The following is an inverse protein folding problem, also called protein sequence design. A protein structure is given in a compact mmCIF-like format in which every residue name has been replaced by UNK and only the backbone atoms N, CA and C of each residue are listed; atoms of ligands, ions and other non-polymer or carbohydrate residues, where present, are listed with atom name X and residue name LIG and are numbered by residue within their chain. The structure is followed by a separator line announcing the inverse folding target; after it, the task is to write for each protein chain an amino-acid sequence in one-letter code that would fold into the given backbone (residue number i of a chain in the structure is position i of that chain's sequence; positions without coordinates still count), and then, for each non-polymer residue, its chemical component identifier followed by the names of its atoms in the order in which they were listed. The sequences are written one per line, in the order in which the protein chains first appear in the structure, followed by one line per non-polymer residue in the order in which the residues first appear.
data_IF_788263490143
#
_entry.id   IF_788263490143
#
_cell.length_a   1.000
_cell.length_b   1.000
_cell.length_c   1.000
_cell.angle_alpha   90.00
_cell.angle_beta   90.00
_cell.angle_gamma   90.00
#
_symmetry.space_group_name_H-M   'P 1'
#
loop_
_entity.id
_entity.type
_entity.pdbx_description
1 polymer ?
#
# COMPACT_ATOMS: atom_id res chain seq x y z
N UNK A 1 -21.98 -15.97 9.52
CA UNK A 1 -22.66 -14.66 9.16
C UNK A 1 -24.57 -14.96 8.77
N UNK A 2 -24.17 -15.74 7.96
CA UNK A 2 -26.08 -15.40 7.22
C UNK A 2 -26.80 -17.13 8.29
N UNK A 3 -26.19 -17.58 9.34
CA UNK A 3 -26.36 -18.41 10.02
C UNK A 3 -27.17 -17.79 11.34
N UNK A 4 -26.67 -16.85 11.41
CA UNK A 4 -26.88 -15.31 12.54
C UNK A 4 -27.44 -14.34 12.02
N UNK A 5 -28.47 -14.40 11.38
CA UNK A 5 -29.02 -13.53 10.45
C UNK A 5 -28.46 -11.79 9.52
N UNK A 6 -27.09 -12.32 9.69
CA UNK A 6 -25.93 -11.15 8.98
C UNK A 6 -26.52 -11.78 7.05
N UNK A 7 -26.62 -10.64 6.46
CA UNK A 7 -26.46 -10.69 5.09
C UNK A 7 -25.24 -10.18 4.07
N UNK A 8 -25.08 -10.89 3.16
CA UNK A 8 -23.87 -10.27 2.34
C UNK A 8 -24.63 -9.44 1.17
N UNK A 9 -23.67 -8.26 0.59
CA UNK A 9 -24.07 -7.89 -0.78
C UNK A 9 -23.42 -7.68 -1.55
N UNK A 10 -23.27 -8.36 -2.43
CA UNK A 10 -21.90 -8.23 -3.28
C UNK A 10 -22.16 -7.53 -4.46
N UNK A 11 -21.07 -6.92 -4.99
CA UNK A 11 -21.37 -6.06 -6.05
C UNK A 11 -21.66 -4.71 -5.82
N UNK A 12 -22.06 -4.81 -4.57
CA UNK A 12 -22.37 -3.25 -4.23
C UNK A 12 -21.66 -2.41 -3.23
N UNK A 13 -21.39 -1.04 -3.80
CA UNK A 13 -20.61 -0.24 -3.41
C UNK A 13 -21.10 0.90 -2.71
N UNK A 14 -20.34 1.08 -1.55
CA UNK A 14 -21.32 2.14 -0.43
C UNK A 14 -20.38 3.43 -1.73
N UNK A 15 -21.29 4.34 -1.56
CA UNK A 15 -21.33 5.75 -2.61
C UNK A 15 -20.89 7.36 -1.75
N UNK A 16 -21.65 6.84 -0.48
CA UNK A 16 -22.04 7.94 0.07
C UNK A 16 -22.62 7.81 1.52
N UNK A 17 -21.75 8.84 2.38
CA UNK A 17 -22.55 8.68 3.70
C UNK A 17 -23.73 9.65 4.15
N UNK A 18 -24.30 9.86 4.84
CA UNK A 18 -26.00 10.29 5.26
C UNK A 18 -25.40 10.99 6.76
N UNK A 19 -25.24 12.29 6.70
CA UNK A 19 -24.48 12.55 7.95
C UNK A 19 -25.86 13.92 8.53
N UNK A 20 -25.99 13.86 10.05
CA UNK A 20 -27.10 14.62 10.38
C UNK A 20 -26.54 15.11 12.12
N UNK A 21 -26.34 16.52 11.92
CA UNK A 21 -25.41 17.07 13.37
C UNK A 21 -24.44 16.18 13.96
N UNK A 22 -23.51 15.31 12.81
CA UNK A 22 -22.78 14.75 13.60
C UNK A 22 -22.31 13.52 13.88
N UNK A 23 -24.19 13.13 13.11
CA UNK A 23 -23.98 11.36 13.80
C UNK A 23 -24.62 10.60 12.62
N UNK A 24 -24.10 9.60 12.78
CA UNK A 24 -24.34 8.87 10.78
C UNK A 24 -26.07 8.58 11.10
N UNK A 25 -26.22 8.62 9.75
CA UNK A 25 -27.71 8.32 9.51
C UNK A 25 -28.06 6.99 8.61
N UNK A 26 -27.11 6.55 7.35
CA UNK A 26 -27.04 5.84 6.71
C UNK A 26 -25.99 5.92 5.44
N UNK A 27 -26.04 5.03 4.61
CA UNK A 27 -25.44 5.01 3.50
C UNK A 27 -26.15 5.05 2.42
N UNK A 28 -25.40 5.36 1.20
CA UNK A 28 -25.84 5.62 -0.14
C UNK A 28 -25.07 4.23 -1.08
N UNK A 29 -25.82 3.72 -1.64
CA UNK A 29 -25.20 2.52 -2.31
C UNK A 29 -25.02 2.67 -3.56
N UNK A 30 -24.29 1.74 -4.20
CA UNK A 30 -24.36 2.39 -6.22
C UNK A 30 -25.33 1.85 -6.87
N UNK A 31 -26.32 0.84 -6.50
CA UNK A 31 -27.79 0.39 -6.57
C UNK A 31 -28.87 1.50 -6.68
N UNK A 32 -28.25 2.88 -6.20
CA UNK A 32 -29.43 3.74 -5.65
C UNK A 32 -30.15 3.87 -4.27
N UNK A 33 -29.48 2.91 -3.42
CA UNK A 33 -30.62 2.23 -2.11
C UNK A 33 -29.94 3.26 -1.36
N UNK A 34 -30.83 3.49 -0.40
CA UNK A 34 -30.69 4.40 1.14
C UNK A 34 -30.63 3.24 1.71
N UNK A 35 -29.33 2.96 2.60
CA UNK A 35 -29.47 2.08 3.68
C UNK A 35 -29.56 2.87 5.00
N UNK A 36 -30.59 2.78 5.97
CA UNK A 36 -30.53 3.23 6.98
C UNK A 36 -29.05 2.55 8.25
N UNK A 37 -28.38 3.17 8.73
CA UNK A 37 -27.51 2.77 9.82
C UNK A 37 -27.15 3.51 10.78
N UNK A 38 -27.38 3.57 11.69
CA UNK A 38 -26.43 3.89 13.12
C UNK A 38 -25.41 4.15 13.78
N UNK A 39 -24.64 2.43 12.78
CA UNK A 39 -23.54 2.06 13.68
C UNK A 39 -22.85 1.69 12.23
N UNK A 40 -21.67 1.50 11.52
CA UNK A 40 -20.93 1.36 10.55
C UNK A 40 -19.66 0.98 11.05
N UNK A 41 -18.90 -0.32 10.76
CA UNK A 41 -17.67 -0.66 11.10
C UNK A 41 -16.95 -0.06 9.17
N UNK A 42 -15.81 0.77 9.00
CA UNK A 42 -15.41 0.83 7.85
C UNK A 42 -14.18 0.00 7.54
N UNK A 43 -13.96 -0.70 7.12
CA UNK A 43 -13.30 -1.45 6.65
C UNK A 43 -12.65 -1.80 5.16
N UNK A 44 -12.14 -0.96 4.31
CA UNK A 44 -12.45 -0.90 3.02
C UNK A 44 -10.87 -1.49 2.74
N UNK A 45 -9.95 -1.06 3.18
CA UNK A 45 -8.48 -1.47 3.10
C UNK A 45 -7.78 -0.08 2.58
N UNK A 46 -6.74 -0.13 2.07
CA UNK A 46 -5.77 0.77 2.00
C UNK A 46 -5.91 1.23 0.27
N UNK A 47 -6.14 0.53 -0.48
CA UNK A 47 -6.30 1.12 -1.78
C UNK A 47 -8.29 1.95 -1.76
N UNK A 48 -8.96 2.03 -0.99
CA UNK A 48 -10.38 2.61 -1.23
C UNK A 48 -9.91 4.25 -1.48
N UNK A 49 -9.51 5.10 -2.46
CA UNK A 49 -9.05 6.25 -2.50
C UNK A 49 -10.42 6.74 -2.77
N UNK A 50 -11.80 6.76 -3.54
CA UNK A 50 -12.87 7.16 -3.60
C UNK A 50 -13.23 7.43 -2.53
N UNK A 51 -13.34 5.75 -1.52
CA UNK A 51 -13.97 6.28 0.27
C UNK A 51 -13.14 7.32 0.27
N UNK A 52 -11.63 7.51 0.93
CA UNK A 52 -11.19 8.47 1.22
C UNK A 52 -11.40 10.50 0.81
N UNK A 53 -11.44 10.63 -0.65
CA UNK A 53 -11.89 11.43 -0.95
C UNK A 53 -13.16 11.84 -0.62
N UNK A 54 -14.44 10.69 -0.58
CA UNK A 54 -15.58 10.95 0.06
C UNK A 54 -15.83 10.88 1.96
N UNK A 55 -15.00 10.58 2.77
CA UNK A 55 -14.77 10.79 3.89
C UNK A 55 -14.56 12.05 4.26
N UNK A 56 -13.15 12.90 3.40
CA UNK A 56 -12.54 14.12 3.53
C UNK A 56 -13.62 15.04 3.02
N UNK A 57 -14.45 14.91 2.16
CA UNK A 57 -15.94 15.66 1.90
C UNK A 57 -16.91 15.65 2.16
N UNK A 58 -16.76 15.01 3.26
CA UNK A 58 -17.97 14.62 4.43
C UNK A 58 -17.27 15.38 5.40
N UNK A 59 -16.49 15.65 5.89
CA UNK A 59 -15.95 16.53 7.12
C UNK A 59 -15.08 15.63 8.08
N UNK A 60 -15.07 14.47 7.64
CA UNK A 60 -14.80 12.97 8.52
C UNK A 60 -13.05 13.39 8.84
N UNK A 61 -13.04 13.91 9.94
CA UNK A 61 -10.90 13.76 9.80
C UNK A 61 -10.57 12.78 9.96
N UNK A 62 -9.37 13.05 9.17
CA UNK A 62 -7.80 12.09 8.72
C UNK A 62 -6.91 12.63 8.99
N UNK A 63 -5.87 12.17 9.18
CA UNK A 63 -4.86 12.70 9.00
C UNK A 63 -3.49 11.67 8.11
N UNK A 64 -2.42 13.30 7.49
CA UNK A 64 -1.49 12.18 6.94
C UNK A 64 -0.51 11.19 7.60
N UNK A 65 -0.31 10.77 7.55
CA UNK A 65 0.35 8.93 7.91
C UNK A 65 1.22 8.72 6.97
N UNK A 66 2.78 8.17 7.43
CA UNK A 66 3.74 8.17 6.90
C UNK A 66 3.11 6.49 6.35
N UNK A 67 4.29 6.43 4.99
CA UNK A 67 4.08 4.69 4.54
C UNK A 67 4.99 4.44 3.43
N UNK A 68 5.77 3.66 3.08
CA UNK A 68 6.62 3.35 1.77
C UNK A 68 6.66 2.82 0.82
N UNK A 69 7.06 3.80 0.43
CA UNK A 69 7.62 3.33 -1.69
C UNK A 69 8.85 2.41 -2.11
N UNK A 70 8.82 1.51 -2.72
CA UNK A 70 10.03 1.06 -3.83
C UNK A 70 9.21 0.17 -5.18
N UNK A 71 10.16 -0.73 -4.53
CA UNK A 71 10.55 -1.74 -6.15
C UNK A 71 9.84 -3.02 -5.59
N UNK A 72 9.05 -4.14 -6.27
CA UNK A 72 9.21 -5.42 -6.08
C UNK A 72 10.99 -6.06 -6.60
N UNK A 73 11.39 -6.36 -5.82
CA UNK A 73 12.62 -7.51 -6.02
C UNK A 73 12.61 -8.72 -6.70
N UNK A 74 12.97 -9.25 -7.26
CA UNK A 74 12.92 -11.11 -8.00
C UNK A 74 13.63 -11.69 -8.05
N UNK A 75 14.39 -12.95 -7.03
CA UNK A 75 15.44 -13.52 -6.78
C UNK A 75 15.52 -15.25 -7.41
N UNK A 76 15.56 -15.89 -7.83
CA UNK A 76 15.70 -17.75 -7.89
C UNK A 76 15.49 -17.87 -6.51
N UNK A 77 13.84 -18.42 -6.20
CA UNK A 77 13.73 -18.86 -5.02
C UNK A 77 14.99 -20.00 -4.37
N UNK A 78 15.67 -20.88 -5.05
CA UNK A 78 16.74 -21.44 -5.02
C UNK A 78 18.02 -20.98 -4.37
N UNK A 79 18.13 -20.09 -4.87
CA UNK A 79 19.19 -18.84 -4.32
C UNK A 79 18.96 -18.58 -3.02
N UNK A 80 17.92 -18.45 -2.38
CA UNK A 80 17.71 -17.83 -1.13
C UNK A 80 17.43 -18.81 -0.38
N UNK A 81 16.63 -19.78 -1.11
CA UNK A 81 16.80 -21.08 -0.11
C UNK A 81 18.16 -21.46 0.19
N UNK A 82 19.36 -21.66 -0.27
CA UNK A 82 20.87 -22.08 -0.10
C UNK A 82 21.52 -20.72 0.55
N UNK A 83 21.40 -19.76 0.25
CA UNK A 83 21.69 -18.51 1.34
C UNK A 83 21.14 -18.62 2.71
N UNK A 84 19.59 -18.82 2.73
CA UNK A 84 19.40 -19.19 4.07
C UNK A 84 19.33 -20.63 5.34
N UNK A 85 19.09 -21.43 4.24
CA UNK A 85 18.80 -22.60 4.72
C UNK A 85 19.92 -23.42 4.76
N UNK A 86 21.01 -22.91 4.06
CA UNK A 86 22.24 -24.31 3.83
C UNK A 86 21.95 -25.64 3.70
N UNK A 87 22.49 -26.26 3.83
CA UNK A 87 22.41 -28.11 3.48
C UNK A 87 20.88 -28.62 3.93
N UNK A 88 19.89 -27.50 4.62
CA UNK A 88 18.78 -28.00 4.07
C UNK A 88 17.77 -27.36 3.61
N UNK A 89 18.08 -26.96 2.72
CA UNK A 89 17.39 -26.13 1.26
C UNK A 89 16.66 -27.26 0.66
N UNK A 90 15.58 -27.04 -0.04
CA UNK A 90 15.18 -28.11 -0.42
C UNK A 90 14.34 -29.79 0.54
N UNK A 91 14.58 -28.92 1.37
CA UNK A 91 13.53 -29.88 2.55
C UNK A 91 12.37 -29.61 2.97
N UNK A 92 11.80 -30.48 2.06
CA UNK A 92 10.04 -30.35 2.12
C UNK A 92 9.70 -30.27 3.34
N UNK A 93 9.54 -30.49 4.59
CA UNK A 93 9.20 -29.85 5.64
C UNK A 93 9.74 -28.52 6.28
N UNK A 94 10.86 -28.48 5.58
CA UNK A 94 11.09 -26.73 5.99
C UNK A 94 10.38 -25.74 4.51
N UNK A 95 10.46 -26.44 3.82
CA UNK A 95 9.59 -25.72 2.33
C UNK A 95 10.65 -24.19 2.06
N UNK A 96 9.94 -23.10 1.52
CA UNK A 96 10.81 -22.36 0.68
C UNK A 96 10.87 -21.23 1.78
N UNK A 97 12.40 -20.57 1.98
CA UNK A 97 13.09 -19.49 2.99
C UNK A 97 12.25 -18.27 2.70
N UNK A 98 12.26 -17.61 3.69
CA UNK A 98 11.56 -16.12 4.00
C UNK A 98 12.95 -15.29 4.63
N UNK A 99 12.46 -13.99 4.68
CA UNK A 99 13.32 -13.14 4.92
C UNK A 99 13.07 -11.76 5.54
N UNK A 100 13.81 -11.38 6.08
CA UNK A 100 13.71 -9.92 6.55
C UNK A 100 15.24 -8.88 6.47
N UNK A 101 14.65 -7.73 5.96
CA UNK A 101 15.95 -6.70 5.50
C UNK A 101 15.75 -5.37 6.23
N UNK A 102 16.58 -5.10 6.84
CA UNK A 102 16.63 -3.87 7.02
C UNK A 102 17.82 -2.95 6.62
N UNK A 103 18.21 -1.56 6.29
CA UNK A 103 19.13 -0.85 6.44
C UNK A 103 18.63 0.41 6.68
N UNK A 104 19.47 1.45 7.41
CA UNK A 104 19.44 2.69 7.72
C UNK A 104 20.90 3.34 6.33
N UNK A 105 20.32 4.31 5.85
CA UNK A 105 20.87 4.89 4.63
C UNK A 105 21.74 6.18 5.33
N UNK A 106 22.94 6.56 4.70
CA UNK A 106 23.76 7.64 4.91
C UNK A 106 22.46 9.18 5.06
N UNK A 107 21.92 8.95 3.81
CA UNK A 107 21.22 10.03 4.07
C UNK A 107 19.67 10.24 4.57
N UNK A 108 20.10 9.16 5.93
CA UNK A 108 19.00 9.00 7.06
C UNK A 108 17.63 8.37 6.65
N UNK A 109 17.26 7.93 5.29
CA UNK A 109 16.15 6.94 5.04
C UNK A 109 16.43 5.51 5.70
N UNK A 110 14.72 4.87 5.46
CA UNK A 110 15.22 3.57 6.22
C UNK A 110 15.11 2.92 4.54
N UNK A 111 15.77 1.46 4.46
CA UNK A 111 15.42 0.63 3.67
C UNK A 111 15.16 -0.87 4.07
N UNK A 112 14.20 -1.52 3.50
CA UNK A 112 13.98 -2.59 4.21
C UNK A 112 13.01 -3.42 3.16
N UNK A 113 13.12 -5.12 3.13
CA UNK A 113 12.03 -5.71 2.90
C UNK A 113 10.76 -5.94 3.37
N UNK A 114 9.53 -5.74 2.52
CA UNK A 114 8.37 -5.47 2.53
C UNK A 114 7.92 -6.60 2.07
N UNK A 115 6.83 -7.30 2.96
CA UNK A 115 6.03 -8.48 2.41
C UNK A 115 6.70 -9.42 1.46
N UNK A 116 7.52 -10.00 2.23
CA UNK A 116 8.28 -10.90 1.08
C UNK A 116 7.62 -12.26 0.96
N UNK A 117 7.31 -13.01 -0.35
CA UNK A 117 6.49 -13.92 -0.85
C UNK A 117 7.42 -15.19 -1.21
N UNK A 118 7.90 -15.75 -0.43
CA UNK A 118 8.51 -17.38 -0.60
C UNK A 118 8.22 -17.90 -2.33
N UNK A 119 8.79 -18.48 -2.88
CA UNK A 119 8.19 -19.22 -4.25
C UNK A 119 6.60 -18.48 -4.38
N UNK A 120 7.04 -17.45 -4.76
CA UNK A 120 5.72 -16.39 -5.34
C UNK A 120 5.89 -15.65 -6.28
N UNK A 121 4.78 -15.09 -6.75
CA UNK A 121 4.76 -13.93 -8.47
C UNK A 121 4.72 -12.65 -7.59
N UNK A 122 5.59 -11.25 -8.35
CA UNK A 122 4.79 -10.22 -8.14
C UNK A 122 3.45 -10.30 -9.25
N UNK A 123 2.71 -9.38 -9.30
CA UNK A 123 1.44 -8.90 -9.26
C UNK A 123 0.85 -7.63 -9.37
N UNK A 124 0.00 -7.19 -10.45
CA UNK A 124 -0.38 -6.37 -10.79
C UNK A 124 -1.92 -5.82 -9.94
N UNK A 125 -1.52 -5.23 -9.14
CA UNK A 125 -2.20 -4.52 -8.04
C UNK A 125 -3.17 -3.30 -8.14
N UNK A 126 -2.99 -2.43 -9.57
CA UNK A 126 -3.57 -1.69 -10.27
C UNK A 126 -5.14 -1.59 -9.85
N UNK A 127 -5.92 -0.29 -9.43
CA UNK A 127 -7.03 -0.44 -9.51
C UNK A 127 -7.43 1.17 -9.83
N UNK A 128 -6.99 1.66 -10.84
CA UNK A 128 -7.25 3.14 -11.34
C UNK A 128 -6.95 3.23 -13.09
N UNK A 129 -7.46 3.78 -13.81
CA UNK A 129 -6.83 3.27 -15.06
C UNK A 129 -5.45 4.09 -15.16
N UNK A 130 -4.51 3.59 -16.45
CA UNK A 130 -3.71 4.09 -16.60
C UNK A 130 -2.28 4.87 -15.42
N UNK A 131 -2.50 3.67 -14.49
CA UNK A 131 -1.56 3.71 -13.89
C UNK A 131 -0.52 2.17 -13.51
N UNK A 132 0.29 2.29 -12.69
CA UNK A 132 1.18 0.69 -12.79
C UNK A 132 1.45 0.54 -11.03
N UNK A 133 1.03 -0.28 -10.63
CA UNK A 133 1.04 -0.65 -9.63
C UNK A 133 1.96 -2.30 -8.93
N UNK A 134 2.60 -2.59 -8.40
CA UNK A 134 3.34 -3.86 -8.20
C UNK A 134 2.34 -4.33 -6.75
N UNK A 135 2.53 -5.83 -6.82
CA UNK A 135 2.65 -6.34 -5.10
C UNK A 135 2.98 -7.92 -5.35
N UNK A 136 3.39 -8.22 -4.54
CA UNK A 136 3.58 -9.91 -4.06
C UNK A 136 2.70 -10.91 -3.77
N UNK A 137 2.80 -11.68 -4.17
CA UNK A 137 1.73 -13.19 -3.96
C UNK A 137 2.31 -14.58 -3.54
N UNK A 138 2.42 -15.03 -3.14
CA UNK A 138 2.89 -16.24 -2.71
C UNK A 138 1.37 -17.34 -2.78
N UNK A 139 1.14 -18.56 -4.00
CA UNK A 139 0.33 -19.52 -3.88
C UNK A 139 0.64 -20.76 -2.37
N UNK A 140 -0.89 -21.29 -2.06
CA UNK A 140 -0.25 -21.88 -1.04
C UNK A 140 0.72 -23.07 -0.70
N UNK A 141 1.47 -23.05 -2.04
CA UNK A 141 2.54 -24.29 -2.35
C UNK A 141 3.96 -23.85 -1.92
N UNK A 142 3.53 -22.65 -2.11
CA UNK A 142 5.25 -21.63 -2.34
C UNK A 142 5.87 -22.18 -3.10
N UNK A 143 5.40 -22.70 -4.23
CA UNK A 143 6.59 -23.31 -5.40
C UNK A 143 6.74 -22.94 -6.36
N UNK A 144 6.14 -21.56 -6.33
CA UNK A 144 6.86 -20.76 -7.97
C UNK A 144 8.34 -20.67 -7.93
N UNK A 145 9.01 -20.10 -9.49
CA UNK A 145 10.21 -19.99 -9.38
C UNK A 145 10.86 -18.80 -8.19
N UNK A 146 10.15 -17.98 -8.14
CA UNK A 146 11.13 -17.00 -7.40
C UNK A 146 10.99 -16.61 -6.30
N UNK A 147 11.74 -16.20 -5.35
CA UNK A 147 11.15 -15.42 -4.50
C UNK A 147 10.70 -13.89 -4.67
N UNK A 148 10.15 -13.36 -3.90
CA UNK A 148 10.04 -11.77 -4.10
C UNK A 148 10.00 -10.84 -2.86
N UNK A 149 9.91 -9.98 -2.70
CA UNK A 149 9.73 -8.87 -1.71
C UNK A 149 9.64 -7.03 -2.10
N UNK A 150 9.11 -6.26 -1.40
CA UNK A 150 8.99 -5.12 -1.83
C UNK A 150 10.76 -4.54 -1.10
N UNK A 151 10.71 -3.93 -1.76
CA UNK A 151 12.19 -3.00 -1.88
C UNK A 151 12.23 -2.20 -1.72
N UNK A 152 11.84 -1.09 0.08
CA UNK A 152 10.96 -0.17 0.23
C UNK A 152 11.87 0.40 1.07
N UNK A 153 11.32 1.99 1.02
CA UNK A 153 11.85 3.28 1.82
C UNK A 153 10.66 4.06 2.53
N UNK A 154 10.91 4.05 3.35
CA UNK A 154 9.95 4.87 4.66
C UNK A 154 10.07 6.46 4.20
N UNK A 155 8.77 6.63 3.98
CA UNK A 155 8.47 8.38 3.62
C UNK A 155 7.40 8.56 4.45
N UNK A 156 7.98 10.70 4.80
CA UNK A 156 7.23 11.12 6.29
C UNK A 156 5.91 11.96 5.02
N UNK A 157 4.88 12.90 6.05
CA UNK A 157 4.03 13.63 5.56
C UNK A 157 4.96 15.21 4.36
N UNK A 158 6.26 15.39 5.20
CA UNK A 158 6.57 16.22 4.97
C UNK A 158 7.65 15.83 3.53
N UNK A 159 7.58 14.34 3.06
CA UNK A 159 7.70 14.27 1.78
C UNK A 159 7.32 14.68 0.28
N UNK A 160 5.52 14.88 0.91
CA UNK A 160 4.01 14.74 0.48
C UNK A 160 4.31 16.17 -0.61
N UNK A 161 3.54 16.07 -2.10
CA UNK A 161 3.55 17.03 -2.63
C UNK A 161 2.29 18.11 -1.90
N UNK A 162 2.79 19.72 -1.94
CA UNK A 162 2.34 20.65 -1.24
C UNK A 162 1.77 21.54 -2.45
N UNK A 163 1.99 21.44 -3.80
CA UNK A 163 1.58 22.49 -4.82
C UNK A 163 -0.08 21.69 -5.14
N UNK A 164 -0.70 23.20 -5.10
CA UNK A 164 -2.06 22.69 -5.26
C UNK A 164 -2.26 22.48 -6.47
N UNK A 165 -1.49 22.58 -7.46
CA UNK A 165 -1.69 22.15 -9.01
C UNK A 165 -1.39 20.77 -9.05
N UNK A 166 -0.93 19.90 -8.14
CA UNK A 166 -0.40 18.81 -8.05
C UNK A 166 -2.15 17.89 -7.76
N UNK A 167 -2.88 18.67 -6.73
CA UNK A 167 -3.99 18.19 -5.90
C UNK A 167 -5.24 18.47 -7.11
N UNK A 168 -5.26 19.50 -8.06
CA UNK A 168 -6.41 19.56 -9.01
C UNK A 168 -5.77 18.52 -9.87
N UNK A 169 -4.69 18.01 -10.48
CA UNK A 169 -4.50 17.21 -11.16
C UNK A 169 -5.30 15.53 -10.80
N UNK A 170 -4.39 15.00 -9.88
CA UNK A 170 -5.28 13.82 -8.96
C UNK A 170 -5.93 13.78 -8.38
N UNK A 171 -6.74 15.25 -8.23
CA UNK A 171 -8.07 14.61 -6.87
C UNK A 171 -9.56 16.18 -7.67
N UNK A 172 -9.02 16.27 -8.82
CA UNK A 172 -10.15 17.12 -9.57
C UNK A 172 -10.32 18.77 -9.02
N UNK A 173 -10.38 19.53 -9.83
CA UNK A 173 -10.93 21.28 -9.19
C UNK A 173 -11.33 21.55 -8.17
N UNK A 174 -12.38 20.57 -7.92
CA UNK A 174 -13.21 21.00 -6.34
C UNK A 174 -12.09 20.65 -4.88
N UNK A 175 -11.82 19.35 -5.12
CA UNK A 175 -10.70 19.37 -4.14
C UNK A 175 -9.38 19.79 -4.17
N UNK A 176 -8.77 20.34 -5.52
CA UNK A 176 -7.74 21.19 -5.84
C UNK A 176 -7.82 22.63 -5.11
N UNK A 177 -8.65 23.25 -5.75
CA UNK A 177 -9.46 24.16 -4.63
C UNK A 177 -8.79 24.34 -3.34
N UNK A 178 -9.82 23.33 -2.69
CA UNK A 178 -10.10 23.07 -1.26
C UNK A 178 -9.03 23.24 -0.42
N UNK A 179 -8.10 22.82 -1.43
CA UNK A 179 -6.30 22.70 -0.57
C UNK A 179 -5.58 24.24 -0.55
N UNK A 180 -6.33 24.92 -1.30
CA UNK A 180 -5.26 25.95 -1.14
C UNK A 180 -6.48 26.86 -0.14
N UNK A 181 -7.00 26.51 0.51
CA UNK A 181 -7.91 27.20 1.95
C UNK A 181 -7.41 26.15 3.14
N UNK A 182 -7.26 25.24 2.68
CA UNK A 182 -7.50 23.77 4.30
C UNK A 182 -6.00 23.90 4.81
N UNK A 183 -5.12 24.18 4.19
CA UNK A 183 -3.83 24.18 5.12
C UNK A 183 -3.86 24.05 6.57
N UNK A 184 -4.69 25.21 7.47
CA UNK A 184 -4.37 25.85 8.70
C UNK A 184 -5.09 25.07 9.84
N UNK A 185 -5.41 23.77 9.72
CA UNK A 185 -6.40 23.27 10.89
C UNK A 185 -5.98 21.10 10.62
N UNK A 186 -5.03 21.30 9.52
CA UNK A 186 -5.21 19.51 9.73
C UNK A 186 -3.71 19.49 10.53
N UNK A 187 -3.53 18.10 11.56
CA UNK A 187 -2.15 17.86 12.19
C UNK A 187 -0.91 17.82 11.57
N UNK A 188 -0.39 18.32 12.12
CA UNK A 188 1.11 18.47 11.62
C UNK A 188 1.42 19.40 10.15
N UNK A 189 0.11 20.22 9.92
CA UNK A 189 0.27 20.94 8.54
C UNK A 189 0.60 20.56 7.44
N UNK A 190 0.06 18.87 7.62
CA UNK A 190 0.06 18.39 5.86
C UNK A 190 -1.42 18.18 5.59
N UNK A 191 -1.72 18.19 3.85
CA UNK A 191 -2.97 18.03 3.86
C UNK A 191 -3.23 16.31 3.84
N UNK A 192 -4.39 15.73 4.44
CA UNK A 192 -4.28 14.12 4.87
C UNK A 192 -4.49 13.32 3.07
N UNK A 193 -5.33 14.10 2.24
CA UNK A 193 -4.93 13.35 0.94
C UNK A 193 -3.92 13.70 0.17
N UNK A 194 -2.58 13.97 0.68
CA UNK A 194 -1.50 14.38 0.50
C UNK A 194 -0.55 13.09 -0.02
N UNK A 195 -0.77 12.14 0.81
CA UNK A 195 0.06 10.50 0.35
C UNK A 195 -0.95 10.39 -0.82
N UNK A 196 -2.15 10.18 -1.12
CA UNK A 196 -2.92 9.69 -1.98
C UNK A 196 -2.57 10.12 -3.23
N UNK A 197 -2.07 11.59 -3.43
CA UNK A 197 -2.18 12.53 -4.13
C UNK A 197 -0.45 11.73 -5.06
N UNK A 198 0.60 11.74 -3.94
CA UNK A 198 2.02 11.08 -3.86
C UNK A 198 1.99 9.65 -4.91
N UNK A 199 1.22 8.91 -4.49
CA UNK A 199 0.57 7.85 -5.01
C UNK A 199 0.32 7.54 -6.35
N UNK A 200 -1.00 8.69 -6.39
CA UNK A 200 -1.32 8.34 -8.35
C UNK A 200 -0.09 8.99 -8.87
N UNK A 201 0.32 10.35 -8.71
CA UNK A 201 1.62 10.74 -9.32
C UNK A 201 2.88 9.71 -9.52
N UNK A 202 3.07 8.71 -8.89
CA UNK A 202 4.19 7.65 -9.08
C UNK A 202 3.66 6.50 -9.59
N UNK A 203 2.71 6.32 -9.62
CA UNK A 203 1.48 5.41 -10.42
C UNK A 203 1.49 5.32 -12.13
N UNK A 204 1.00 6.66 -12.22
CA UNK A 204 1.33 7.58 -13.52
C UNK A 204 2.59 7.61 -14.65
N UNK A 205 3.23 8.16 -13.39
CA UNK A 205 4.69 8.20 -14.22
C UNK A 205 5.21 7.00 -14.41
N UNK A 206 5.22 5.60 -13.43
CA UNK A 206 5.48 4.30 -13.76
C UNK A 206 4.86 3.57 -14.90
N UNK A 207 3.34 3.86 -15.25
CA UNK A 207 2.71 3.92 -16.16
C UNK A 207 2.99 4.04 -17.54
N UNK A 208 3.59 5.66 -17.50
CA UNK A 208 4.54 5.89 -18.53
C UNK A 208 5.97 5.23 -18.92
N UNK A 209 6.33 5.14 -17.87
CA UNK A 209 8.00 4.65 -17.75
C UNK A 209 7.62 3.05 -18.44
N UNK A 210 6.64 2.17 -17.89
CA UNK A 210 6.85 0.94 -19.17
C UNK A 210 6.22 1.17 -20.33
N UNK A 211 5.86 2.24 -20.95
CA UNK A 211 5.54 2.38 -22.22
C UNK A 211 4.00 2.43 -22.25
N UNK A 212 2.99 2.53 -21.11
CA UNK A 212 1.47 3.00 -21.29
C UNK A 212 0.65 2.04 -22.01
N UNK A 213 1.34 0.66 -21.45
CA UNK A 213 0.66 -0.52 -21.81
C UNK A 213 0.30 -1.89 -20.66
N UNK A 214 0.49 -0.86 -19.83
CA UNK A 214 0.40 -1.62 -18.57
C UNK A 214 1.35 -2.61 -18.03
N UNK A 215 2.64 -2.57 -19.01
CA UNK A 215 3.83 -3.44 -18.89
C UNK A 215 4.57 -2.36 -17.58
N UNK A 216 4.94 -3.08 -16.67
CA UNK A 216 6.03 -2.57 -15.20
C UNK A 216 7.34 -1.98 -15.95
N UNK A 217 8.04 -0.67 -15.45
CA UNK A 217 9.52 -0.57 -15.76
C UNK A 217 9.77 -1.36 -14.62
N UNK A 218 11.20 -1.87 -15.35
CA UNK A 218 11.86 -2.69 -14.72
C UNK A 218 13.56 -2.24 -15.53
N UNK A 219 14.28 -2.84 -14.31
CA UNK A 219 15.77 -2.85 -13.84
C UNK A 219 16.40 -3.83 -13.77
N UNK A 220 17.44 -4.48 -13.85
CA UNK A 220 18.90 -5.43 -13.67
C UNK A 220 19.09 -4.70 -12.34
N UNK A 221 19.28 -5.58 -11.22
CA UNK A 221 19.41 -4.96 -9.81
C UNK A 221 21.32 -4.45 -10.29
N UNK A 222 21.91 -5.13 -10.72
CA UNK A 222 23.51 -4.59 -11.08
C UNK A 222 23.48 -3.78 -12.19
N UNK A 223 22.33 -3.08 -12.94
CA UNK A 223 22.22 -1.89 -13.83
C UNK A 223 22.04 -0.77 -12.61
N UNK A 224 21.19 -0.95 -12.06
CA UNK A 224 20.60 -0.27 -10.70
C UNK A 224 21.44 0.73 -9.78
N UNK A 225 22.49 -0.83 -9.14
CA UNK A 225 23.63 -0.15 -8.72
C UNK A 225 24.83 0.57 -9.26
N UNK A 226 24.89 0.36 -10.60
CA UNK A 226 25.84 0.81 -11.39
C UNK A 226 25.00 2.14 -12.23
N UNK A 227 24.20 2.77 -11.51
CA UNK A 227 23.86 3.95 -12.44
C UNK A 227 23.07 4.27 -13.98
N UNK A 228 22.91 2.78 -14.60
CA UNK A 228 23.05 2.52 -16.01
C UNK A 228 21.26 1.95 -16.27
N UNK A 229 20.68 2.82 -17.35
CA UNK A 229 19.55 1.78 -17.64
C UNK A 229 20.20 0.45 -18.34
N UNK A 230 18.91 -0.89 -17.91
CA UNK A 230 18.87 -1.93 -18.62
C UNK A 230 18.26 -2.00 -19.99
N UNK A 231 18.97 -2.54 -20.85
CA UNK A 231 18.07 -2.76 -22.10
C UNK A 231 17.81 -3.98 -22.21
N UNK A 232 17.82 -5.03 -21.50
CA UNK A 232 17.24 -6.91 -21.45
C UNK A 232 17.56 -7.39 -20.29
N UNK A 233 16.54 -8.70 -20.34
CA UNK A 233 16.57 -9.30 -18.95
C UNK A 233 17.38 -10.10 -18.74
N UNK A 234 18.31 -10.61 -17.89
CA UNK A 234 19.21 -11.29 -17.60
C UNK A 234 18.43 -12.73 -17.00
N UNK A 235 19.47 -13.18 -16.56
CA UNK A 235 19.17 -14.99 -16.23
C UNK A 235 17.79 -15.46 -15.47
N UNK A 236 17.40 -14.03 -14.41
CA UNK A 236 16.28 -13.89 -13.61
C UNK A 236 14.99 -13.67 -14.63
N UNK A 237 14.04 -14.18 -14.92
CA UNK A 237 13.09 -14.09 -15.90
C UNK A 237 11.61 -13.50 -14.64
N UNK A 238 11.22 -12.50 -14.76
CA UNK A 238 10.14 -11.53 -13.90
C UNK A 238 9.15 -12.08 -13.71
N UNK A 239 8.40 -12.49 -13.19
CA UNK A 239 6.64 -12.99 -12.82
C UNK A 239 6.06 -12.06 -13.20
N UNK A 240 6.20 -11.01 -13.37
CA UNK A 240 5.02 -10.07 -13.56
C UNK A 240 4.18 -10.05 -14.77
N UNK A 241 3.27 -10.55 -14.91
CA UNK A 241 2.06 -11.31 -16.22
C UNK A 241 1.87 -10.38 -17.44
N UNK A 242 1.42 -9.20 -17.24
CA UNK A 242 1.58 -8.10 -17.94
C UNK A 242 2.50 -7.97 -18.93
N UNK A 243 3.68 -8.08 -18.23
CA UNK A 243 5.25 -7.86 -19.05
C UNK A 243 5.98 -7.01 -18.56
N UNK A 244 7.19 -6.91 -18.35
CA UNK A 244 7.80 -5.76 -18.03
C UNK A 244 8.73 -4.99 -19.26
N UNK A 245 8.96 -3.97 -19.16
CA UNK A 245 10.23 -2.98 -19.97
C UNK A 245 10.87 -2.21 -19.11
N UNK A 246 11.96 -2.53 -19.88
CA UNK A 246 13.31 -2.70 -19.38
C UNK A 246 14.01 -0.89 -19.62
N UNK A 247 14.27 -0.65 -18.29
CA UNK A 247 14.46 1.27 -18.44
C UNK A 247 15.71 1.49 -17.28
N UNK A 248 15.70 2.02 -17.28
CA UNK A 248 16.12 3.23 -16.17
C UNK A 248 15.33 3.19 -14.89
N UNK A 249 15.60 2.86 -14.13
CA UNK A 249 14.31 3.45 -12.60
C UNK A 249 14.48 4.65 -11.65
N UNK A 250 15.35 5.43 -12.43
CA UNK A 250 16.07 6.15 -11.72
C UNK A 250 14.92 7.36 -10.90
N UNK A 251 13.96 7.65 -12.41
CA UNK A 251 12.91 8.64 -12.48
C UNK A 251 11.74 8.30 -11.77
N UNK A 252 11.71 6.92 -11.86
CA UNK A 252 10.45 6.26 -10.93
C UNK A 252 10.18 6.96 -9.69
N UNK A 253 11.16 6.88 -8.72
CA UNK A 253 10.18 6.92 -7.50
C UNK A 253 11.56 8.70 -7.21
N UNK A 254 11.15 9.11 -6.12
CA UNK A 254 12.33 10.39 -5.78
C UNK A 254 13.69 10.21 -5.37
N UNK A 255 14.65 11.06 -6.10
CA UNK A 255 15.77 10.48 -5.92
C UNK A 255 16.68 9.69 -4.78
N UNK A 256 16.13 10.49 -3.41
CA UNK A 256 16.48 10.00 -2.00
C UNK A 256 16.31 8.78 -1.83
N UNK A 257 14.65 7.82 -1.97
CA UNK A 257 14.90 6.77 -2.54
C UNK A 257 15.32 6.02 -3.13
N UNK A 258 16.37 6.20 -4.56
CA UNK A 258 16.81 5.51 -5.18
C UNK A 258 18.03 5.51 -4.87
N UNK A 259 18.78 6.80 -3.82
CA UNK A 259 20.29 6.67 -3.64
C UNK A 259 20.16 5.63 -2.76
N UNK A 260 19.06 5.33 -1.63
CA UNK A 260 18.83 5.09 -0.25
C UNK A 260 18.92 3.22 -0.76
N UNK A 261 18.16 2.87 -1.75
CA UNK A 261 17.96 2.01 -2.31
C UNK A 261 19.38 0.94 -2.90
N UNK A 262 20.10 2.39 -3.33
CA UNK A 262 21.41 1.56 -4.04
C UNK A 262 22.56 1.21 -2.97
N UNK A 263 22.48 2.16 -2.07
CA UNK A 263 23.54 2.39 -0.86
C UNK A 263 22.83 0.76 -0.39
N UNK A 264 21.98 0.33 -0.06
CA UNK A 264 21.42 -0.52 0.44
C UNK A 264 21.50 -1.78 -0.04
N UNK A 265 21.70 -2.55 -1.27
CA UNK A 265 22.00 -3.46 -2.11
C UNK A 265 22.69 -4.34 -1.53
N UNK A 266 23.60 -3.66 -2.23
CA UNK A 266 25.17 -4.15 -1.59
C UNK A 266 25.25 -4.61 0.02
N UNK A 267 24.77 -4.24 1.02
CA UNK A 267 24.37 -3.91 2.15
C UNK A 267 24.00 -5.68 2.77
N UNK A 268 22.30 -6.08 1.73
CA UNK A 268 21.65 -6.68 1.53
C UNK A 268 22.53 -8.04 0.99
N UNK A 269 23.40 -7.65 -0.16
CA UNK A 269 24.48 -8.66 -0.67
C UNK A 269 24.93 -9.38 0.64
N UNK A 270 25.43 -8.62 1.47
CA UNK A 270 26.41 -9.31 2.55
C UNK A 270 25.68 -10.35 3.65
N UNK A 271 24.20 -9.84 3.74
CA UNK A 271 23.92 -10.38 4.47
C UNK A 271 22.85 -11.90 4.43
N UNK A 272 22.92 -11.74 2.56
CA UNK A 272 22.25 -13.15 2.13
C UNK A 272 23.11 -12.92 1.08
N UNK A 273 23.62 -13.80 0.81
CA UNK A 273 24.20 -13.88 -0.17
C UNK A 273 24.04 -14.33 -1.80
N UNK A 274 24.19 -13.11 -2.47
CA UNK A 274 23.52 -13.20 -3.86
C UNK A 274 22.57 -12.69 -3.68
N UNK A 275 22.10 -11.62 -3.08
CA UNK A 275 20.74 -10.80 -2.92
C UNK A 275 21.29 -9.36 -3.85
N UNK A 276 22.34 -9.20 -3.65
CA UNK A 276 22.98 -8.07 -4.84
C UNK A 276 23.28 -8.70 -6.58
N UNK A 277 22.73 -9.53 -7.05
CA UNK A 277 23.56 -10.49 -7.63
C UNK A 277 22.47 -9.58 -9.02
N UNK A 278 23.94 -9.29 -10.14
CA UNK A 278 23.42 -8.62 -10.94
C UNK A 278 22.08 -8.61 -11.94
N UNK A 279 22.11 -9.86 -12.30
CA UNK A 279 20.46 -10.58 -12.88
C UNK A 279 19.40 -10.46 -12.17
N UNK A 280 19.29 -9.92 -10.43
CA UNK A 280 17.68 -9.89 -10.10
C UNK A 280 17.02 -8.82 -10.65
N UNK A 281 16.01 -8.94 -10.62
CA UNK A 281 15.09 -7.97 -11.44
C UNK A 281 14.32 -7.12 -10.29
N UNK A 282 14.58 -5.45 -10.46
CA UNK A 282 13.76 -4.79 -9.70
C UNK A 282 12.69 -4.26 -10.35
N UNK A 283 11.04 -4.38 -10.68
CA UNK A 283 9.87 -4.36 -10.95
C UNK A 283 9.05 -2.96 -10.28
N UNK A 284 8.54 -1.66 -10.79
CA UNK A 284 7.87 -0.68 -10.48
C UNK A 284 6.79 -0.87 -10.72
N UNK A 285 6.22 -0.01 -9.70
CA UNK A 285 6.50 0.42 -8.31
C UNK A 285 5.34 0.00 -7.46
N UNK A 286 6.38 -0.54 -6.64
CA UNK A 286 5.11 -0.60 -4.76
C UNK A 286 5.04 0.87 -4.54
N UNK A 287 3.74 1.30 -4.08
CA UNK A 287 3.61 2.47 -3.44
C UNK A 287 2.41 2.42 -2.28
N UNK A 288 1.78 1.17 -2.14
CA UNK A 288 0.95 0.38 -1.75
C UNK A 288 0.74 -0.39 -0.17
N UNK A 289 1.97 0.10 0.31
CA UNK A 289 2.93 -0.51 1.90
C UNK A 289 1.76 -0.23 2.55
N UNK A 290 0.96 0.68 2.75
CA UNK A 290 -0.05 0.58 4.21
C UNK A 290 -0.85 1.87 3.51
N UNK A 291 -1.75 2.18 4.11
CA UNK A 291 -2.97 3.58 3.93
C UNK A 291 -2.28 5.14 4.11
N UNK A 292 -1.49 5.92 3.09
CA UNK A 292 -1.06 7.09 3.21
C UNK A 292 -1.84 8.37 4.09
N UNK A 293 -3.39 7.66 4.25
CA UNK A 293 -3.76 8.31 5.67
C UNK A 293 -4.06 7.58 7.31
N UNK A 294 -4.25 8.36 8.03
CA UNK A 294 -5.39 7.95 9.31
C UNK A 294 -6.61 8.09 9.18
N UNK A 295 -7.96 7.18 9.25
CA UNK A 295 -9.03 7.74 9.81
C UNK A 295 -9.05 7.94 11.11
N UNK A 296 -9.02 8.53 11.89
CA UNK A 296 -9.00 9.13 13.25
C UNK A 296 -10.02 8.44 14.41
N UNK A 297 -9.75 7.97 15.08
CA UNK A 297 -10.88 7.28 16.05
C UNK A 297 -10.45 7.75 17.45
N UNK A 298 -11.20 7.93 18.78
CA UNK A 298 -11.43 7.66 19.80
C UNK A 298 -10.70 6.17 20.23
N UNK A 299 -9.66 6.45 21.06
CA UNK A 299 -9.27 4.98 21.62
C UNK A 299 -9.71 4.22 22.50
N UNK A 300 -11.04 4.89 23.03
CA UNK A 300 -11.70 3.78 24.41
C UNK A 300 -12.89 3.58 23.87
N UNK A 301 -13.86 4.38 22.47
CA UNK A 301 -15.06 4.19 21.88
C UNK A 301 -14.46 3.28 20.73
N UNK A 302 -13.59 3.41 19.91
CA UNK A 302 -12.79 3.00 18.62
C UNK A 302 -14.00 3.62 17.67
N UNK A 303 -14.70 5.07 18.12
CA UNK A 303 -15.52 5.86 16.66
C UNK A 303 -14.44 7.30 16.39
N UNK A 304 -15.32 7.39 15.04
CA UNK A 304 -14.58 9.04 14.77
C UNK A 304 -14.76 10.00 15.63
N UNK A 305 -14.14 10.65 15.88
CA UNK A 305 -14.29 11.91 17.16
C UNK A 305 -15.51 12.89 16.19
N UNK A 306 -15.56 13.22 14.97
CA UNK A 306 -16.15 14.01 13.77
C UNK A 306 -17.57 13.19 13.51
N UNK A 307 -17.84 12.06 13.42
CA UNK A 307 -18.61 11.03 13.14
C UNK A 307 -19.23 10.14 14.31
N UNK A 308 -20.04 10.44 14.84
CA UNK A 308 -20.77 9.07 16.06
C UNK A 308 -21.66 8.38 15.25
N UNK A 309 -21.08 6.89 15.47
CA UNK A 309 -22.02 5.56 14.33
C UNK A 309 -20.75 5.36 13.72
N UNK A 310 -19.53 5.85 12.94
CA UNK A 310 -18.76 5.27 12.53
C UNK A 310 -17.47 4.77 13.18
N UNK A 311 -16.89 3.46 12.97
CA UNK A 311 -15.82 3.00 13.32
C UNK A 311 -14.71 2.92 12.63
N UNK A 312 -13.60 3.57 11.80
CA UNK A 312 -12.81 3.11 11.25
C UNK A 312 -12.22 1.74 11.71
N UNK A 313 -11.75 0.80 10.65
CA UNK A 313 -10.84 -0.77 10.98
C UNK A 313 -9.87 -0.86 9.95
N UNK A 314 -9.04 -1.65 10.74
CA UNK A 314 -8.56 -2.34 9.67
C UNK A 314 -6.96 -1.49 9.18
N UNK A 315 -6.52 -1.81 7.82
CA UNK A 315 -5.25 -1.18 7.57
C UNK A 315 -5.78 0.16 6.58
N UNK A 316 -6.94 0.07 5.90
CA UNK A 316 -7.65 0.89 5.13
C UNK A 316 -7.43 2.74 6.60
N UNK A 317 -7.57 2.05 7.78
CA UNK A 317 -8.18 3.05 8.64
C UNK A 317 -6.72 3.42 9.62
N UNK A 318 -6.00 3.02 8.90
CA UNK A 318 -4.30 3.60 9.42
C UNK A 318 -3.59 2.47 10.51
N UNK A 319 -4.75 1.29 11.27
CA UNK A 319 -4.74 1.07 12.40
C UNK A 319 -3.82 -0.02 12.36
N UNK A 320 -3.22 -0.89 10.83
CA UNK A 320 -3.01 -2.14 10.77
C UNK A 320 -2.28 -2.43 9.49
N UNK A 321 -1.39 -2.71 9.38
CA UNK A 321 -0.06 -2.79 8.42
C UNK A 321 -0.09 -4.47 7.87
N UNK A 322 -1.11 -5.25 8.03
CA UNK A 322 -0.85 -6.30 7.32
C UNK A 322 -2.31 -7.36 7.94
N UNK A 323 -2.53 -8.19 6.99
CA UNK A 323 -3.64 -9.48 7.26
C UNK A 323 -4.15 -9.53 8.69
N UNK A 324 -2.72 -10.40 9.23
CA UNK A 324 -3.04 -10.56 10.77
C UNK A 324 -3.79 -9.19 11.64
N UNK A 325 -2.72 -7.90 11.56
CA UNK A 325 -3.15 -7.28 12.52
C UNK A 325 -4.24 -6.40 12.40
N UNK A 326 -4.50 -6.29 10.91
CA UNK A 326 -6.38 -5.70 10.63
C UNK A 326 -7.26 -6.94 11.24
N UNK A 327 -7.05 -8.22 11.18
CA UNK A 327 -8.13 -9.05 11.82
C UNK A 327 -8.40 -9.27 12.95
N UNK A 328 -7.13 -8.72 14.14
CA UNK A 328 -7.05 -8.37 15.23
C UNK A 328 -7.92 -6.81 15.91
N UNK A 329 -7.54 -5.82 14.43
CA UNK A 329 -8.52 -4.71 14.87
C UNK A 329 -10.11 -4.99 14.79
N UNK A 330 -9.54 -5.80 13.69
CA UNK A 330 -11.86 -6.09 13.21
C UNK A 330 -12.07 -6.42 14.32
N UNK A 331 -11.69 -7.46 15.55
CA UNK A 331 -12.47 -8.32 16.58
C UNK A 331 -12.44 -7.02 17.82
N UNK A 332 -11.68 -5.97 18.00
CA UNK A 332 -11.70 -4.97 18.55
C UNK A 332 -12.77 -3.78 18.41
N UNK A 333 -12.71 -3.55 16.99
CA UNK A 333 -13.75 -2.83 16.34
C UNK A 333 -15.21 -3.57 16.51
N UNK A 334 -15.30 -4.99 16.31
CA UNK A 334 -16.19 -5.57 16.52
C UNK A 334 -17.17 -5.44 17.80
N UNK A 335 -16.31 -6.04 18.85
CA UNK A 335 -16.48 -5.67 20.54
C UNK A 335 -16.79 -4.32 20.76
N UNK A 336 -16.09 -3.50 20.66
CA UNK A 336 -16.72 -1.89 20.43
C UNK A 336 -18.33 -1.64 20.02
N UNK A 337 -18.20 -2.07 18.70
CA UNK A 337 -19.94 -1.84 18.71
C UNK A 337 -20.85 -2.72 19.54
N UNK A 338 -20.22 -4.01 19.81
CA UNK A 338 -21.51 -4.45 20.17
C UNK A 338 -21.51 -4.25 21.87
N UNK A 339 -20.57 -3.67 22.28
CA UNK A 339 -20.83 -2.69 23.67
C UNK A 339 -21.59 -1.66 23.81
N UNK A 340 -21.63 -0.84 22.51
CA UNK A 340 -22.51 0.28 22.26
C UNK A 340 -23.72 -0.16 22.14
N UNK A 341 -24.07 -0.97 21.59
CA UNK A 341 -25.22 -1.72 21.04
C UNK A 341 -26.19 -2.12 22.47
N UNK A 342 -25.27 -2.95 23.14
CA UNK A 342 -26.05 -3.43 24.73
C UNK A 342 -26.01 -2.19 25.95
N UNK A 343 -25.24 -1.31 25.61
CA UNK A 343 -25.20 0.27 26.55
C UNK A 343 -26.73 0.84 26.12
N UNK A 344 -26.97 1.12 24.71
CA UNK A 344 -28.13 1.65 24.14
C UNK A 344 -29.58 0.64 24.47
N UNK A 345 -29.64 -0.53 24.27
CA UNK A 345 -31.03 -0.92 24.89
C UNK A 345 -31.24 -1.52 26.17
N UNK A 346 -30.22 -0.31 26.99
CA UNK A 346 -31.11 -0.45 28.42
C UNK A 346 -31.87 0.82 28.22
#
# INVERSE_FOLDING_TARGET
IESLGGEYRFGTRVEDFTVEDGQLKGLTLSTGEFLPAEHVILAVGHSARDTFEKLHERGIFLEAKPFSVGFRIEHPQSMIDRARLGPHAGNPLIGAADYKLVHHANNGRSVYSFCMCPGGTVVAATSEPNRVVTNGMSQYSRNERNANSGLVVGIDPKDYPTDPAAFEAELGQELGNAVRHDTRDAPGGFHPLAGLVLQRQLEAHAYTLGGSTYEAPAQLVGDFIADRASTALGAVAPSYKPGVKMVSLNSALPSYAIEAMRESLPVFGRKIKGYDMHDAVLTGVETRTSSPLRIDRDDSTLQSPTLTGLYPAGEGAGYAGGILSAGVDGIKVGEAVARQLMTTAR
#
